data_IF_597374835445
#
_entry.id   IF_597374835445
#
_cell.length_a   1.000
_cell.length_b   1.000
_cell.length_c   1.000
_cell.angle_alpha   90.00
_cell.angle_beta   90.00
_cell.angle_gamma   90.00
#
_symmetry.space_group_name_H-M   'P 1'
#
loop_
_entity.id
_entity.type
_entity.pdbx_description
1 polymer ?
#
# COMPACT_ATOMS: atom_id res chain seq x y z
N UNK A 1 -10.83 -5.08 5.34
CA UNK A 1 -10.68 -3.46 4.56
C UNK A 1 -12.00 -2.60 4.30
N UNK A 2 -13.27 -2.88 4.15
CA UNK A 2 -14.62 -2.30 4.19
C UNK A 2 -14.84 -1.37 5.11
N UNK A 3 -14.81 -2.02 6.55
CA UNK A 3 -14.13 -0.70 7.76
C UNK A 3 -13.60 0.42 7.76
N UNK A 4 -12.61 0.20 7.18
CA UNK A 4 -11.62 1.42 6.76
C UNK A 4 -12.07 2.10 6.13
N UNK A 5 -12.74 1.58 4.90
CA UNK A 5 -12.90 2.48 4.38
C UNK A 5 -14.40 3.53 4.42
N UNK A 6 -15.23 2.79 5.08
CA UNK A 6 -16.41 3.75 5.85
C UNK A 6 -16.17 4.60 6.78
N UNK A 7 -14.81 4.00 7.53
CA UNK A 7 -14.49 5.11 8.57
C UNK A 7 -13.36 6.00 7.85
N UNK A 8 -12.99 6.17 6.50
CA UNK A 8 -12.06 7.09 6.23
C UNK A 8 -13.70 8.03 5.60
N UNK A 9 -14.87 7.47 4.73
CA UNK A 9 -15.65 8.49 4.03
C UNK A 9 -16.29 9.19 5.56
N UNK A 10 -16.19 8.69 7.01
CA UNK A 10 -17.23 9.62 8.23
C UNK A 10 -15.86 10.29 8.29
N UNK A 11 -14.55 10.15 8.27
CA UNK A 11 -13.31 11.00 9.00
C UNK A 11 -13.46 12.07 8.11
N UNK A 12 -13.21 12.19 6.66
CA UNK A 12 -13.47 13.18 5.69
C UNK A 12 -14.89 14.59 6.36
N UNK A 13 -15.86 14.16 7.10
CA UNK A 13 -17.14 14.75 7.87
C UNK A 13 -17.99 15.35 6.22
N UNK A 14 -18.00 14.67 5.31
CA UNK A 14 -19.12 14.49 3.77
C UNK A 14 -20.29 15.14 4.27
N UNK A 15 -20.86 16.15 3.82
CA UNK A 15 -22.38 16.20 4.16
C UNK A 15 -23.02 15.89 2.50
N UNK A 16 -24.21 15.62 2.60
CA UNK A 16 -24.82 15.14 1.32
C UNK A 16 -25.16 16.26 0.74
N UNK A 17 -25.03 16.15 -0.57
CA UNK A 17 -24.65 17.34 -1.82
C UNK A 17 -23.68 17.68 -1.83
N UNK A 18 -22.25 17.22 -1.38
CA UNK A 18 -20.88 17.47 -1.49
C UNK A 18 -20.87 16.51 -3.05
N UNK A 19 -19.57 17.58 -3.42
CA UNK A 19 -19.15 16.92 -4.77
C UNK A 19 -18.11 16.05 -4.23
N UNK A 20 -17.76 14.89 -4.16
CA UNK A 20 -15.97 13.84 -4.06
C UNK A 20 -16.11 13.34 -5.49
N UNK A 21 -14.85 13.76 -5.53
CA UNK A 21 -13.70 12.65 -6.55
C UNK A 21 -12.91 11.53 -5.93
N UNK A 22 -12.65 10.54 -6.47
CA UNK A 22 -11.67 9.74 -6.19
C UNK A 22 -10.84 9.16 -7.18
N UNK A 23 -9.27 9.93 -7.32
CA UNK A 23 -8.02 9.34 -8.17
C UNK A 23 -8.07 7.97 -7.85
N UNK A 24 -7.97 6.89 -8.80
CA UNK A 24 -7.74 6.25 -8.77
C UNK A 24 -8.80 5.12 -8.03
N UNK A 25 -10.40 5.37 -8.60
CA UNK A 25 -11.25 5.03 -7.93
C UNK A 25 -11.62 3.50 -8.15
N UNK A 26 -10.88 2.45 -8.65
CA UNK A 26 -11.21 1.22 -8.96
C UNK A 26 -12.07 0.55 -9.68
N UNK A 27 -13.04 -0.63 -8.56
CA UNK A 27 -14.72 -0.81 -8.59
C UNK A 27 -15.53 -0.04 -7.87
N UNK A 28 -15.16 1.19 -7.37
CA UNK A 28 -16.13 2.27 -7.26
C UNK A 28 -16.63 2.05 -5.65
N UNK A 29 -15.98 0.84 -4.87
CA UNK A 29 -16.04 0.68 -3.67
C UNK A 29 -16.27 1.67 -2.37
N UNK A 30 -15.12 2.69 -2.72
CA UNK A 30 -14.73 3.42 -1.80
C UNK A 30 -15.50 4.95 -2.20
N UNK A 31 -16.14 4.99 -3.21
CA UNK A 31 -17.19 5.97 -3.67
C UNK A 31 -18.87 5.44 -3.32
N UNK A 32 -18.92 4.43 -3.32
CA UNK A 32 -20.03 3.74 -2.59
C UNK A 32 -20.43 3.96 -0.93
N UNK A 33 -19.08 4.27 -0.32
CA UNK A 33 -19.09 4.82 0.96
C UNK A 33 -19.36 6.28 0.97
N UNK A 34 -18.97 6.67 0.12
CA UNK A 34 -19.11 8.52 -0.05
C UNK A 34 -21.11 8.55 -0.32
N UNK A 35 -21.03 7.81 -0.91
CA UNK A 35 -22.51 7.83 -1.40
C UNK A 35 -23.89 7.56 -0.59
N UNK A 36 -23.36 6.55 0.23
CA UNK A 36 -23.91 6.12 1.29
C UNK A 36 -24.36 7.42 2.62
N UNK A 37 -23.36 8.23 2.34
CA UNK A 37 -23.30 9.63 2.85
C UNK A 37 -24.33 10.94 2.28
N UNK A 38 -24.47 10.28 1.08
CA UNK A 38 -25.58 11.53 0.63
C UNK A 38 -24.50 12.55 -0.56
N UNK A 39 -23.11 11.94 -0.14
CA UNK A 39 -22.38 12.59 -1.62
C UNK A 39 -23.05 12.38 -2.97
N UNK A 40 -22.29 13.53 -3.47
CA UNK A 40 -22.36 13.26 -5.37
C UNK A 40 -21.22 12.60 -5.85
N UNK A 41 -20.88 11.78 -6.05
CA UNK A 41 -19.44 10.80 -6.46
C UNK A 41 -18.94 11.02 -7.80
N UNK A 42 -17.57 11.51 -8.13
CA UNK A 42 -16.99 10.95 -9.39
C UNK A 42 -15.87 10.31 -8.99
N UNK A 43 -15.39 9.53 -10.30
CA UNK A 43 -14.49 8.78 -10.07
C UNK A 43 -13.39 8.67 -11.41
N UNK A 44 -12.07 8.72 -11.37
CA UNK A 44 -11.35 8.28 -12.33
C UNK A 44 -10.47 7.16 -12.19
N UNK A 45 -10.22 6.40 -13.22
CA UNK A 45 -9.34 5.00 -13.04
C UNK A 45 -9.26 4.11 -14.57
N UNK A 46 -7.88 4.03 -14.62
CA UNK A 46 -7.71 3.67 -16.18
C UNK A 46 -7.93 2.06 -16.31
N UNK A 47 -8.39 1.28 -15.36
CA UNK A 47 -8.77 -0.06 -15.58
C UNK A 47 -9.62 -0.34 -15.84
N UNK A 48 -9.88 -0.29 -17.47
CA UNK A 48 -11.26 -0.77 -18.41
C UNK A 48 -11.74 -1.81 -17.81
N UNK A 49 -11.44 -3.24 -16.97
CA UNK A 49 -12.49 -4.06 -16.67
C UNK A 49 -13.13 -3.89 -15.56
N UNK A 50 -12.62 -2.95 -14.73
CA UNK A 50 -13.37 -2.17 -13.60
C UNK A 50 -14.44 -1.12 -13.65
N UNK A 51 -14.31 -0.52 -14.98
CA UNK A 51 -14.73 0.49 -15.55
C UNK A 51 -16.24 0.04 -15.41
N UNK A 52 -17.10 -1.06 -16.16
CA UNK A 52 -18.33 -1.38 -16.20
C UNK A 52 -18.45 -1.03 -14.44
N UNK A 53 -17.93 -2.14 -13.70
CA UNK A 53 -18.61 -1.71 -12.18
C UNK A 53 -18.94 -1.01 -11.31
N UNK A 54 -18.04 0.32 -11.43
CA UNK A 54 -17.87 1.34 -11.24
C UNK A 54 -18.70 2.52 -11.66
N UNK A 55 -19.20 2.68 -13.06
CA UNK A 55 -19.84 3.61 -13.97
C UNK A 55 -21.07 3.55 -13.85
N UNK A 56 -21.86 2.34 -13.23
CA UNK A 56 -22.75 2.09 -13.43
C UNK A 56 -23.53 2.81 -11.74
N UNK A 57 -22.68 3.26 -11.09
CA UNK A 57 -23.36 3.50 -9.84
C UNK A 57 -22.43 5.20 -9.64
N UNK A 58 -21.76 5.50 -10.19
CA UNK A 58 -21.12 7.08 -10.23
C UNK A 58 -20.90 7.41 -11.31
N UNK A 59 -19.94 9.02 -11.40
CA UNK A 59 -19.57 9.43 -12.70
C UNK A 59 -18.63 8.96 -12.49
N UNK A 60 -18.06 7.84 -13.68
CA UNK A 60 -16.83 7.35 -13.89
C UNK A 60 -16.10 8.28 -14.97
N UNK A 61 -14.71 8.46 -15.36
CA UNK A 61 -14.09 8.81 -16.48
C UNK A 61 -13.12 7.41 -16.76
N UNK A 62 -13.05 6.66 -17.89
CA UNK A 62 -12.12 5.94 -17.84
C UNK A 62 -10.81 6.40 -18.33
N UNK A 63 -9.74 6.07 -17.70
CA UNK A 63 -8.53 7.18 -17.64
C UNK A 63 -7.53 7.57 -16.74
N UNK A 64 -6.65 8.10 -17.43
CA UNK A 64 -5.72 9.00 -16.20
C UNK A 64 -6.05 10.30 -15.89
N UNK A 65 -5.89 10.51 -14.56
CA UNK A 65 -5.99 12.08 -14.01
C UNK A 65 -4.81 12.28 -14.29
N UNK A 66 -5.01 13.53 -14.84
CA UNK A 66 -3.94 14.88 -15.63
C UNK A 66 -4.71 15.97 -16.25
N UNK A 67 -3.78 16.44 -16.86
CA UNK A 67 -3.76 18.20 -17.38
C UNK A 67 -5.53 17.71 -18.39
N UNK A 68 -5.63 16.64 -18.95
CA UNK A 68 -6.96 16.55 -19.79
C UNK A 68 -7.90 16.26 -18.87
N UNK A 69 -8.01 16.12 -17.76
CA UNK A 69 -9.22 15.91 -16.95
C UNK A 69 -10.29 17.04 -16.56
N UNK A 70 -11.11 16.89 -17.47
CA UNK A 70 -12.24 18.08 -17.38
C UNK A 70 -13.46 17.89 -16.96
N UNK A 71 -13.59 17.54 -15.49
CA UNK A 71 -14.78 17.49 -14.70
C UNK A 71 -16.34 18.62 -14.91
N UNK A 72 -15.84 19.99 -15.08
CA UNK A 72 -17.01 20.53 -15.96
C UNK A 72 -17.60 21.02 -14.03
N UNK A 73 -17.07 20.90 -12.89
CA UNK A 73 -17.11 21.13 -11.63
C UNK A 73 -16.04 21.31 -10.63
N UNK A 74 -16.21 22.05 -9.60
CA UNK A 74 -14.78 21.92 -8.76
C UNK A 74 -15.51 20.87 -7.54
N UNK A 75 -14.73 19.86 -6.51
CA UNK A 75 -14.58 19.23 -5.64
C UNK A 75 -14.36 19.75 -4.48
N UNK A 76 -15.48 19.46 -3.41
CA UNK A 76 -15.54 19.60 -2.09
C UNK A 76 -14.93 18.60 -1.57
N UNK A 77 -14.08 17.19 -1.98
CA UNK A 77 -13.50 16.64 -1.32
C UNK A 77 -12.63 15.96 -2.57
N UNK A 78 -10.91 15.74 -2.70
CA UNK A 78 -10.42 14.91 -3.55
C UNK A 78 -9.69 13.74 -2.96
N UNK A 79 -10.06 12.82 -3.19
CA UNK A 79 -8.93 11.49 -2.59
C UNK A 79 -8.59 10.62 -3.66
N UNK A 80 -7.14 9.91 -3.02
CA UNK A 80 -6.36 9.21 -3.64
C UNK A 80 -5.56 8.18 -3.11
N UNK A 81 -5.95 7.17 -2.74
CA UNK A 81 -5.22 6.26 -1.66
C UNK A 81 -4.59 5.11 -2.40
N UNK A 82 -3.48 4.78 -2.45
CA UNK A 82 -2.60 3.56 -2.47
C UNK A 82 -2.40 4.30 -4.52
N UNK A 83 -2.47 5.45 -4.48
CA UNK A 83 -2.20 5.89 -6.02
C UNK A 83 -0.89 6.48 -6.13
N UNK A 84 -0.87 7.42 -5.42
CA UNK A 84 0.51 8.65 -5.66
C UNK A 84 1.75 8.23 -5.70
N UNK A 85 2.07 6.62 -4.96
CA UNK A 85 3.36 6.35 -4.94
C UNK A 85 4.07 5.79 -6.56
N UNK A 86 2.62 5.67 -7.34
CA UNK A 86 2.71 5.35 -8.76
C UNK A 86 2.82 6.53 -9.73
N UNK A 87 2.82 7.80 -9.32
CA UNK A 87 2.62 8.95 -10.13
C UNK A 87 4.21 9.74 -10.34
N UNK A 88 4.16 9.31 -11.72
CA UNK A 88 5.79 10.11 -12.49
C UNK A 88 5.84 11.39 -12.35
N UNK A 89 4.63 12.13 -12.47
CA UNK A 89 4.54 13.43 -11.97
C UNK A 89 3.73 13.77 -10.72
N UNK A 90 4.37 13.81 -9.52
CA UNK A 90 3.56 13.88 -7.97
C UNK A 90 3.32 14.85 -7.75
N UNK A 91 4.30 16.17 -8.88
CA UNK A 91 3.76 17.99 -8.79
C UNK A 91 2.67 17.87 -9.55
N UNK A 92 2.77 17.76 -10.75
CA UNK A 92 1.14 18.05 -11.82
C UNK A 92 0.33 17.08 -11.42
N UNK A 93 0.29 15.75 -10.78
CA UNK A 93 -0.83 15.80 -10.15
C UNK A 93 -1.61 16.46 -9.20
N UNK A 94 -0.87 16.95 -8.42
CA UNK A 94 -0.93 17.94 -7.00
C UNK A 94 -1.50 18.95 -7.59
N UNK A 95 -1.22 19.70 -8.68
CA UNK A 95 -1.13 20.39 -9.38
C UNK A 95 -2.84 20.92 -9.74
N UNK A 96 -3.16 19.86 -10.75
CA UNK A 96 -4.49 19.64 -11.10
C UNK A 96 -5.90 18.94 -10.41
N UNK A 97 -4.79 18.53 -8.73
CA UNK A 97 -5.96 18.14 -7.82
C UNK A 97 -6.72 19.90 -7.65
N UNK A 98 -5.63 20.58 -7.28
CA UNK A 98 -5.81 22.08 -6.86
C UNK A 98 -6.85 22.29 -8.33
N UNK A 99 -6.56 22.11 -9.11
CA UNK A 99 -6.91 23.16 -10.83
C UNK A 99 -8.55 22.57 -10.15
N UNK A 100 -9.21 21.74 -10.02
CA UNK A 100 -10.32 21.11 -10.11
C UNK A 100 -11.10 21.11 -8.39
N UNK A 101 -10.56 21.91 -7.48
CA UNK A 101 -10.87 21.90 -6.12
C UNK A 101 -11.18 23.86 -6.11
N UNK A 102 -11.53 24.05 -5.10
CA UNK A 102 -12.14 25.23 -4.51
C UNK A 102 -11.62 25.68 -3.17
N UNK A 103 -11.42 26.78 -2.55
CA UNK A 103 -10.75 27.06 -0.94
C UNK A 103 -11.60 26.59 0.48
N UNK A 104 -12.28 26.32 -0.16
CA UNK A 104 -12.91 25.39 1.23
C UNK A 104 -12.77 23.83 1.12
N UNK A 105 -12.35 23.38 -0.33
CA UNK A 105 -11.89 22.00 -0.68
C UNK A 105 -10.57 21.26 0.41
N UNK A 106 -10.92 19.72 0.13
CA UNK A 106 -9.69 18.69 1.57
C UNK A 106 -9.24 18.26 0.30
N UNK A 107 -8.14 17.92 0.02
CA UNK A 107 -7.52 16.82 -0.73
C UNK A 107 -6.67 15.85 0.42
N UNK A 108 -7.31 14.19 0.29
CA UNK A 108 -6.59 13.53 1.11
C UNK A 108 -5.61 12.50 -0.17
N UNK A 109 -4.53 12.39 0.65
CA UNK A 109 -3.68 11.43 -0.16
C UNK A 109 -3.16 10.27 1.24
N UNK A 110 -3.73 8.85 0.35
CA UNK A 110 -2.80 7.85 1.17
C UNK A 110 -1.88 7.47 0.67
N UNK A 111 -0.56 7.18 1.20
CA UNK A 111 0.27 6.32 0.65
C UNK A 111 1.49 5.71 1.35
N UNK A 112 1.56 4.18 1.23
CA UNK A 112 1.85 3.23 2.13
C UNK A 112 3.82 3.60 2.19
N UNK A 113 3.92 4.50 3.42
CA UNK A 113 5.36 4.72 3.43
C UNK A 113 5.84 5.36 4.63
N UNK A 114 4.79 4.98 5.25
CA UNK A 114 5.60 5.63 6.63
C UNK A 114 6.12 4.93 7.46
N UNK A 115 7.51 4.91 7.93
CA UNK A 115 7.80 4.08 9.35
C UNK A 115 8.72 3.00 8.45
N UNK A 116 8.67 3.32 6.96
CA UNK A 116 8.82 2.07 5.92
C UNK A 116 10.41 1.60 6.53
N UNK A 117 11.42 2.36 6.48
CA UNK A 117 12.68 2.45 7.09
C UNK A 117 12.91 1.78 8.25
N UNK A 118 11.93 2.40 9.24
CA UNK A 118 11.80 2.20 10.74
C UNK A 118 11.42 0.60 11.17
N UNK A 119 10.36 0.06 10.18
CA UNK A 119 9.52 -1.29 10.34
C UNK A 119 9.98 -2.08 9.15
N UNK A 120 11.30 -2.14 8.57
CA UNK A 120 12.38 -2.80 7.56
C UNK A 120 11.33 -3.07 6.43
N UNK A 121 10.43 -2.61 6.16
CA UNK A 121 9.57 -2.74 4.80
C UNK A 121 10.02 -2.14 3.61
N UNK A 122 11.64 -2.67 3.06
CA UNK A 122 11.97 -2.47 2.55
C UNK A 122 11.64 -3.26 1.04
N UNK A 123 10.96 -4.53 1.12
CA UNK A 123 9.79 -5.20 0.18
C UNK A 123 8.83 -4.18 -0.58
N UNK A 124 8.72 -2.98 0.24
CA UNK A 124 7.81 -2.03 -0.80
C UNK A 124 8.15 -1.05 -1.93
N UNK A 125 9.77 -1.51 -1.57
CA UNK A 125 10.35 -0.79 -2.97
C UNK A 125 10.34 -1.38 -4.26
N UNK A 126 9.17 -1.69 -5.25
CA UNK A 126 9.13 -2.24 -6.27
C UNK A 126 8.79 -1.46 -7.51
N UNK A 127 9.13 -1.49 -8.84
CA UNK A 127 9.02 -1.12 -10.03
C UNK A 127 7.97 -0.46 -9.97
N UNK A 128 6.54 -0.29 -9.51
CA UNK A 128 5.51 0.01 -9.61
C UNK A 128 5.39 1.50 -8.74
N UNK A 129 6.27 1.22 -6.99
CA UNK A 129 6.67 2.15 -6.40
C UNK A 129 7.73 3.39 -6.93
N UNK A 130 7.38 4.15 -7.30
CA UNK A 130 8.55 5.53 -8.04
C UNK A 130 8.94 6.53 -6.78
N UNK A 131 7.97 6.67 -5.76
CA UNK A 131 8.06 7.86 -5.38
C UNK A 131 7.41 7.51 -3.53
N UNK A 132 8.23 8.17 -2.80
CA UNK A 132 8.40 7.65 -1.10
C UNK A 132 8.49 8.86 -0.64
N UNK A 133 7.66 9.39 0.15
CA UNK A 133 7.90 10.57 1.40
C UNK A 133 8.16 9.94 2.68
N UNK A 134 8.71 11.30 3.16
CA UNK A 134 8.17 11.56 4.39
C UNK A 134 7.69 12.79 4.28
N UNK A 135 7.04 13.54 5.97
CA UNK A 135 6.37 14.45 5.84
C UNK A 135 6.91 15.32 5.40
N UNK A 136 8.55 15.80 5.69
CA UNK A 136 8.65 17.25 4.98
C UNK A 136 9.44 17.01 3.24
N UNK A 137 9.41 16.32 2.31
CA UNK A 137 9.42 15.55 1.41
C UNK A 137 8.01 16.23 0.80
N UNK A 138 6.84 15.32 1.55
CA UNK A 138 5.94 16.07 1.34
C UNK A 138 5.04 17.20 1.04
N UNK A 139 5.78 17.92 1.97
CA UNK A 139 5.29 19.36 2.50
C UNK A 139 6.18 20.42 1.36
N UNK A 140 6.90 19.92 1.24
CA UNK A 140 7.72 20.78 -0.07
C UNK A 140 7.49 20.35 -1.14
N UNK A 141 6.46 19.60 -1.36
CA UNK A 141 5.70 19.26 -2.80
C UNK A 141 4.34 20.18 -2.64
N UNK A 142 3.54 20.14 -1.66
CA UNK A 142 2.59 20.62 -1.55
C UNK A 142 2.77 22.29 -1.89
N UNK A 143 3.80 22.93 -1.17
CA UNK A 143 4.16 24.06 -1.47
C UNK A 143 4.24 24.63 -2.76
N UNK A 144 5.47 23.61 -3.47
CA UNK A 144 5.38 23.51 -4.90
C UNK A 144 4.01 23.60 -5.52
N UNK A 145 2.84 22.87 -5.00
CA UNK A 145 1.50 22.89 -5.80
C UNK A 145 0.83 24.34 -5.53
N UNK A 146 1.20 25.06 -4.70
CA UNK A 146 0.41 26.04 -4.16
C UNK A 146 -0.78 25.62 -2.91
N UNK A 147 -0.36 24.52 -2.79
CA UNK A 147 -1.36 23.76 -1.73
C UNK A 147 -0.35 23.55 0.06
N UNK A 148 -1.29 23.71 0.91
CA UNK A 148 -0.96 23.79 2.43
C UNK A 148 -1.08 22.44 2.77
N UNK A 149 0.00 21.46 3.21
CA UNK A 149 -0.10 20.44 4.10
C UNK A 149 -0.86 20.73 5.97
N UNK A 150 -1.95 20.44 5.83
CA UNK A 150 -2.82 20.61 6.85
C UNK A 150 -2.74 19.85 8.29
N UNK A 151 -2.84 18.77 7.71
CA UNK A 151 -2.82 17.36 8.39
C UNK A 151 -2.25 16.03 7.89
N UNK A 152 -1.63 15.31 8.82
CA UNK A 152 -1.10 14.18 8.84
C UNK A 152 -1.46 13.18 9.53
N UNK A 153 -2.16 11.83 8.98
CA UNK A 153 -2.49 11.06 10.00
C UNK A 153 -1.51 9.79 9.77
N UNK A 154 -1.03 8.98 10.45
CA UNK A 154 -0.85 7.54 10.19
C UNK A 154 -2.37 6.43 10.38
N UNK A 155 -2.13 5.68 9.02
CA UNK A 155 -3.27 4.74 9.34
C UNK A 155 -2.80 3.16 9.04
N UNK A 156 -3.26 2.28 9.80
CA UNK A 156 -2.77 0.95 9.52
C UNK A 156 -2.93 0.08 8.15
N UNK A 157 -2.98 0.51 6.98
CA UNK A 157 -3.26 -0.16 5.94
C UNK A 157 -1.89 0.22 5.22
N UNK A 158 -1.66 -1.37 4.68
CA UNK A 158 -0.93 -2.09 3.75
C UNK A 158 0.91 -1.47 5.04
N UNK A 159 0.63 -1.82 6.05
CA UNK A 159 1.75 -1.56 7.30
C UNK A 159 1.22 -0.70 7.59
N UNK A 160 2.03 0.32 7.41
CA UNK A 160 1.64 1.91 8.09
C UNK A 160 1.63 2.84 7.16
N UNK A 161 0.82 3.62 7.02
CA UNK A 161 0.50 4.75 5.43
C UNK A 161 0.26 5.89 6.51
N UNK A 162 0.81 6.95 5.63
CA UNK A 162 0.71 8.18 6.00
C UNK A 162 -0.83 8.20 4.87
N UNK A 163 -1.53 9.03 5.95
CA UNK A 163 -2.99 10.38 5.34
C UNK A 163 -2.47 11.40 4.92
N UNK A 164 -1.87 12.19 4.12
CA UNK A 164 -1.88 13.63 3.71
C UNK A 164 -3.50 14.56 3.57
N UNK A 165 -3.13 15.60 4.66
CA UNK A 165 -4.26 16.03 4.50
C UNK A 165 -4.31 17.61 3.66
N UNK A 166 -4.44 17.68 2.48
CA UNK A 166 -4.30 19.06 2.24
C UNK A 166 -5.20 19.76 1.70
N UNK A 167 -4.81 21.68 1.30
CA UNK A 167 -5.80 22.68 1.11
C UNK A 167 -5.33 23.85 1.53
N UNK A 168 -6.52 25.02 1.91
CA UNK A 168 -5.63 25.79 1.70
C UNK A 168 -5.81 26.92 3.09
N UNK A 169 -6.41 26.49 4.02
CA UNK A 169 -6.10 26.50 5.50
C UNK A 169 -5.02 26.10 6.24
N UNK A 170 -4.61 26.71 7.59
CA UNK A 170 -3.26 26.94 8.10
C UNK A 170 -2.81 25.32 8.71
N UNK A 171 -1.86 24.82 8.93
CA UNK A 171 -1.35 23.47 9.45
C UNK A 171 -1.70 23.49 10.47
N UNK A 172 -2.03 22.25 10.80
CA UNK A 172 -2.45 21.71 12.63
C UNK A 172 -1.24 21.82 13.16
N UNK A 173 -0.94 21.87 14.31
CA UNK A 173 -0.31 21.81 15.58
C UNK A 173 0.73 20.24 15.08
N UNK A 174 -0.14 19.30 14.63
CA UNK A 174 0.17 17.79 14.49
C UNK A 174 1.00 17.55 13.30
N UNK A 175 1.15 18.18 12.26
CA UNK A 175 2.47 18.54 11.36
C UNK A 175 3.55 18.75 12.31
N UNK A 176 3.83 19.86 12.33
CA UNK A 176 4.87 20.18 12.91
C UNK A 176 5.30 19.11 14.19
N UNK A 177 4.51 18.35 14.95
CA UNK A 177 4.77 17.53 16.06
C UNK A 177 5.61 16.38 15.68
N UNK A 178 5.25 15.65 14.19
CA UNK A 178 5.38 14.24 13.05
C UNK A 178 6.81 14.72 12.68
N UNK A 179 6.78 15.83 12.29
CA UNK A 179 8.20 16.51 11.28
C UNK A 179 9.38 16.49 12.66
N UNK A 180 8.94 16.85 13.92
CA UNK A 180 10.03 16.82 15.07
C UNK A 180 10.20 15.41 15.12
N UNK A 181 8.99 14.18 15.50
CA UNK A 181 9.45 13.33 15.43
C UNK A 181 10.32 12.20 14.35
N UNK A 182 10.09 12.53 12.99
CA UNK A 182 10.22 11.99 11.76
C UNK A 182 12.05 12.71 12.01
N UNK A 183 12.68 13.89 12.38
CA UNK A 183 13.41 14.67 12.64
C UNK A 183 14.50 13.76 13.49
N UNK A 184 13.91 13.43 14.76
CA UNK A 184 14.51 12.71 16.00
C UNK A 184 14.61 11.50 16.17
N UNK A 185 14.09 10.63 14.84
CA UNK A 185 14.47 9.59 13.83
C UNK A 185 15.25 9.58 13.29
N UNK A 186 15.90 10.44 12.83
CA UNK A 186 17.03 10.25 11.58
C UNK A 186 16.31 10.25 9.87
N UNK A 187 14.89 10.59 9.90
CA UNK A 187 14.42 9.68 8.50
C UNK A 187 14.61 11.35 7.65
N UNK A 188 15.12 12.51 7.90
CA UNK A 188 15.93 13.36 7.39
C UNK A 188 17.60 13.19 6.56
N UNK A 189 18.19 12.32 7.66
CA UNK A 189 19.27 12.49 7.19
C UNK A 189 19.59 11.36 6.42
N UNK A 190 21.43 11.06 5.75
CA UNK A 190 22.12 9.88 5.09
C UNK A 190 21.99 8.75 5.99
N UNK A 191 23.05 8.99 7.61
CA UNK A 191 23.40 7.56 7.87
C UNK A 191 22.14 6.60 8.54
N UNK A 192 20.92 7.23 8.29
CA UNK A 192 19.75 6.02 9.08
C UNK A 192 19.60 5.40 7.42
N UNK A 193 19.66 5.56 6.28
CA UNK A 193 19.49 4.77 5.32
C UNK A 193 20.54 4.25 4.74
N UNK A 194 22.07 4.29 5.31
CA UNK A 194 22.90 3.98 5.29
C UNK A 194 22.92 2.25 6.01
N UNK A 195 22.58 2.88 7.29
CA UNK A 195 22.57 1.58 8.34
C UNK A 195 21.27 0.56 7.94
N UNK A 196 20.21 1.04 7.46
CA UNK A 196 18.91 0.49 6.82
C UNK A 196 19.41 -0.62 5.78
N UNK A 197 20.29 0.56 4.64
CA UNK A 197 20.80 -0.71 3.81
C UNK A 197 21.50 -1.36 3.84
N UNK A 198 22.53 -1.18 4.79
CA UNK A 198 23.47 -2.75 5.83
C UNK A 198 22.21 -3.77 5.92
N UNK A 199 21.56 -3.24 7.03
CA UNK A 199 20.87 -4.52 7.42
C UNK A 199 19.96 -4.98 6.80
N UNK A 200 19.10 -4.32 5.79
CA UNK A 200 18.65 -5.23 4.75
C UNK A 200 19.52 -6.55 3.94
N UNK A 201 20.83 -6.09 3.29
CA UNK A 201 22.47 -7.27 3.03
C UNK A 201 22.51 -8.26 4.29
N UNK A 202 22.33 -7.65 5.14
CA UNK A 202 22.82 -8.69 6.41
C UNK A 202 20.84 -9.91 6.39
N UNK A 203 20.10 -8.73 6.53
CA UNK A 203 18.52 -9.90 6.41
C UNK A 203 18.67 -10.83 5.31
N UNK A 204 19.28 -10.45 4.10
CA UNK A 204 18.97 -11.32 2.75
C UNK A 204 20.01 -12.69 3.15
N UNK A 205 21.17 -12.53 3.28
CA UNK A 205 22.21 -13.35 3.86
C UNK A 205 22.16 -14.12 5.01
N UNK A 206 21.02 -13.83 6.24
CA UNK A 206 20.56 -14.24 7.29
C UNK A 206 19.51 -15.45 6.41
N UNK A 207 18.78 -14.82 6.01
CA UNK A 207 17.23 -15.36 5.54
C UNK A 207 17.62 -17.09 4.43
N UNK A 208 18.65 -15.97 3.47
CA UNK A 208 18.86 -17.64 2.18
C UNK A 208 19.99 -18.49 2.66
N UNK A 209 20.84 -18.08 4.02
CA UNK A 209 21.44 -19.26 4.92
C UNK A 209 19.90 -19.99 5.60
N UNK A 210 19.38 -19.61 6.49
CA UNK A 210 17.85 -20.26 6.99
C UNK A 210 17.33 -21.23 6.03
N UNK A 211 16.97 -20.29 5.11
CA UNK A 211 16.34 -21.61 3.89
C UNK A 211 16.93 -22.67 3.00
N UNK A 212 18.48 -22.75 3.22
CA UNK A 212 19.07 -23.39 2.53
C UNK A 212 19.14 -24.76 2.94
N UNK A 213 18.93 -25.66 1.77
CA UNK A 213 18.25 -27.33 2.04
C UNK A 213 16.74 -27.23 2.42
N UNK A 214 15.99 -26.23 2.86
CA UNK A 214 14.48 -26.15 3.61
C UNK A 214 13.86 -26.22 1.64
N UNK A 215 12.51 -27.19 2.33
CA UNK A 215 11.84 -27.08 1.61
C UNK A 215 10.35 -26.10 1.39
N UNK A 216 11.06 -25.15 1.11
CA UNK A 216 10.48 -23.29 1.21
C UNK A 216 8.95 -23.68 0.35
N UNK A 217 7.59 -23.51 1.12
CA UNK A 217 6.37 -22.89 0.81
C UNK A 217 6.26 -21.55 1.28
N UNK A 218 5.69 -20.62 0.16
CA UNK A 218 5.62 -19.25 0.36
C UNK A 218 4.14 -19.18 0.57
N UNK A 219 3.55 -18.02 1.01
CA UNK A 219 2.38 -17.85 0.85
C UNK A 219 1.87 -15.90 0.97
N UNK A 220 1.39 -16.06 -0.39
CA UNK A 220 1.09 -14.60 -1.19
C UNK A 220 1.59 -14.48 -1.94
N UNK A 221 1.19 -14.81 -3.72
CA UNK A 221 1.94 -13.89 -4.56
C UNK A 221 1.36 -12.46 -5.05
N UNK A 222 2.09 -11.45 -3.99
CA UNK A 222 1.46 -10.19 -4.27
C UNK A 222 3.22 -9.76 -4.68
N UNK A 223 3.18 -8.28 -4.95
CA UNK A 223 3.94 -7.52 -5.42
C UNK A 223 5.46 -7.36 -4.55
N UNK A 224 4.68 -7.29 -3.23
CA UNK A 224 6.15 -7.19 -2.50
C UNK A 224 6.34 -8.68 -2.10
N UNK A 225 6.25 -9.99 -2.05
CA UNK A 225 6.32 -11.14 -1.43
C UNK A 225 7.59 -11.17 -3.04
N UNK A 226 6.78 -11.09 -3.78
CA UNK A 226 7.57 -11.21 -5.36
C UNK A 226 9.03 -10.28 -4.97
N UNK A 227 9.25 -8.95 -4.72
CA UNK A 227 10.20 -8.38 -4.41
C UNK A 227 11.30 -8.72 -3.49
N UNK A 228 10.57 -9.14 -2.02
CA UNK A 228 11.31 -10.30 -1.02
C UNK A 228 12.13 -11.57 -1.80
N UNK A 229 11.42 -12.12 -2.70
CA UNK A 229 12.16 -13.37 -3.13
C UNK A 229 12.77 -13.01 -3.93
N UNK A 230 12.96 -12.56 -4.91
CA UNK A 230 14.06 -11.56 -5.62
C UNK A 230 15.04 -10.90 -5.36
N UNK A 231 15.06 -10.56 -4.27
CA UNK A 231 15.94 -9.81 -3.45
C UNK A 231 16.87 -10.52 -3.01
N UNK A 232 15.99 -11.92 -2.30
CA UNK A 232 17.00 -12.50 -1.30
C UNK A 232 17.80 -13.64 -2.43
N UNK A 233 16.99 -14.05 -3.31
CA UNK A 233 16.97 -14.76 -3.93
C UNK A 233 16.87 -16.61 -3.51
N UNK A 234 15.81 -16.52 -3.29
CA UNK A 234 14.99 -17.54 -2.84
C UNK A 234 13.86 -18.42 -3.87
N UNK A 235 13.93 -19.56 -3.59
CA UNK A 235 13.15 -19.70 -5.01
C UNK A 235 12.35 -20.39 -4.27
N UNK A 236 10.87 -20.48 -3.34
CA UNK A 236 9.91 -21.88 -3.04
C UNK A 236 9.44 -22.52 -4.31
N UNK A 237 9.31 -23.62 -3.25
CA UNK A 237 8.97 -25.01 -4.39
C UNK A 237 7.05 -24.61 -4.88
N UNK A 238 6.67 -24.06 -3.97
CA UNK A 238 5.45 -22.96 -4.08
C UNK A 238 5.02 -22.32 -3.78
N UNK A 239 4.08 -21.07 -4.00
CA UNK A 239 3.41 -20.15 -3.52
C UNK A 239 2.13 -20.35 -3.48
N UNK A 240 1.54 -20.39 -2.00
CA UNK A 240 0.07 -20.24 -2.34
C UNK A 240 -0.36 -19.23 -2.32
N UNK A 241 -1.57 -18.94 -3.30
CA UNK A 241 -2.33 -17.80 -3.19
C UNK A 241 -3.88 -17.80 -3.41
N UNK A 242 -4.56 -17.36 -2.86
CA UNK A 242 -5.89 -17.42 -2.44
C UNK A 242 -6.96 -17.24 -3.59
N UNK A 243 -6.50 -15.91 -4.61
CA UNK A 243 -6.91 -15.45 -5.62
C UNK A 243 -6.60 -16.49 -6.65
N UNK A 244 -7.72 -17.14 -7.19
CA UNK A 244 -7.92 -17.84 -8.23
C UNK A 244 -7.05 -17.39 -9.61
N UNK A 245 -7.04 -16.32 -9.54
CA UNK A 245 -6.40 -15.14 -10.81
C UNK A 245 -5.27 -15.84 -11.35
N UNK A 246 -4.35 -15.93 -9.91
CA UNK A 246 -3.15 -16.33 -9.87
C UNK A 246 -2.70 -17.89 -9.75
N UNK A 247 -3.26 -18.20 -9.37
CA UNK A 247 -3.31 -19.98 -9.74
C UNK A 247 -3.07 -20.78 -10.74
N UNK A 248 -2.50 -21.58 -11.00
CA UNK A 248 -1.77 -22.40 -12.41
C UNK A 248 -0.89 -21.13 -13.03
N UNK A 249 -0.46 -20.40 -12.44
CA UNK A 249 0.66 -19.25 -12.79
C UNK A 249 2.15 -19.84 -12.16
N UNK A 250 2.82 -18.63 -12.43
CA UNK A 250 4.20 -18.59 -12.10
C UNK A 250 4.59 -17.25 -11.36
N UNK A 251 5.32 -17.34 -10.27
CA UNK A 251 5.83 -15.65 -10.15
C UNK A 251 7.22 -15.29 -10.95
N UNK A 252 6.55 -13.69 -10.98
CA UNK A 252 7.93 -13.17 -11.76
C UNK A 252 9.37 -13.75 -11.16
N UNK A 253 10.80 -13.22 -11.91
CA UNK A 253 11.55 -13.73 -11.39
C UNK A 253 12.11 -15.40 -11.07
N UNK A 254 11.67 -15.55 -9.52
CA UNK A 254 11.92 -16.81 -9.30
C UNK A 254 11.16 -18.17 -10.05
N UNK A 255 10.07 -17.66 -10.38
CA UNK A 255 9.58 -18.95 -11.40
C UNK A 255 8.68 -19.66 -10.40
N UNK A 256 8.21 -19.98 -9.20
CA UNK A 256 8.02 -20.95 -8.25
C UNK A 256 6.30 -20.74 -9.01
N UNK A 257 5.97 -22.12 -9.51
CA UNK A 257 3.67 -22.03 -9.21
C UNK A 257 3.35 -21.52 -7.88
N UNK A 258 2.24 -21.30 -8.79
CA UNK A 258 1.29 -20.18 -7.65
C UNK A 258 -0.19 -21.51 -7.61
N UNK A 259 -0.12 -22.10 -5.88
CA UNK A 259 -0.96 -22.67 -6.22
C UNK A 259 -1.80 -22.47 -5.40
N UNK A 260 -3.23 -22.97 -5.19
CA UNK A 260 -4.35 -22.97 -4.14
C UNK A 260 -4.03 -23.34 -2.73
N UNK A 261 -4.71 -22.93 -1.42
CA UNK A 261 -4.61 -23.90 -0.23
C UNK A 261 -4.62 -25.07 -0.79
N UNK A 262 -6.06 -25.97 -0.99
CA UNK A 262 -5.96 -27.41 -1.24
C UNK A 262 -4.63 -27.90 -1.68
N UNK A 263 -3.86 -27.24 -1.60
CA UNK A 263 -2.21 -27.99 -2.49
C UNK A 263 -1.99 -28.91 -1.48
N UNK A 264 -2.04 -27.76 0.40
CA UNK A 264 -1.63 -28.42 1.21
C UNK A 264 -1.68 -29.94 1.81
N UNK A 265 -3.34 -30.38 1.10
CA UNK A 265 -4.06 -31.53 1.33
C UNK A 265 -2.88 -32.35 0.72
N UNK A 266 -2.69 -32.47 -0.34
CA UNK A 266 -1.63 -32.93 -1.48
C UNK A 266 0.15 -32.85 -0.75
N UNK A 267 0.34 -31.97 0.09
CA UNK A 267 1.62 -31.80 0.22
C UNK A 267 2.70 -33.16 0.96
N UNK A 268 4.14 -32.67 0.35
CA UNK A 268 4.94 -34.06 0.71
C UNK A 268 4.83 -34.28 1.92
N UNK A 269 5.12 -36.02 2.50
CA UNK A 269 4.99 -35.72 3.95
C UNK A 269 6.80 -35.82 3.95
N UNK A 270 7.07 -34.34 4.62
CA UNK A 270 8.09 -33.73 4.71
C UNK A 270 7.63 -32.92 5.58
N UNK A 271 9.18 -32.24 7.01
CA UNK A 271 8.71 -31.01 7.27
C UNK A 271 8.84 -29.60 5.99
N UNK A 272 8.23 -28.76 6.14
CA UNK A 272 7.92 -27.75 5.53
C UNK A 272 8.36 -26.59 6.19
N UNK A 273 8.83 -25.60 5.57
CA UNK A 273 9.71 -24.17 5.88
C UNK A 273 8.30 -23.24 5.49
N UNK A 274 7.19 -22.83 6.33
CA UNK A 274 6.59 -21.98 5.39
C UNK A 274 7.20 -20.36 5.60
N UNK A 275 6.68 -19.60 4.75
CA UNK A 275 7.26 -18.48 4.20
C UNK A 275 6.12 -17.22 3.99
N UNK A 276 5.13 -16.86 5.10
CA UNK A 276 4.51 -15.90 4.80
C UNK A 276 5.23 -14.53 3.93
N UNK A 277 4.31 -14.26 3.11
CA UNK A 277 5.52 -12.96 2.50
C UNK A 277 4.13 -11.46 2.83
N UNK A 278 2.94 -11.97 3.36
CA UNK A 278 2.31 -10.84 3.81
C UNK A 278 2.81 -10.67 5.13
N UNK A 279 3.72 -10.06 5.46
CA UNK A 279 4.46 -9.83 6.75
C UNK A 279 3.26 -9.77 7.74
N UNK A 280 2.12 -8.85 7.61
CA UNK A 280 1.10 -8.07 8.26
C UNK A 280 0.18 -8.94 8.63
N UNK A 281 0.13 -10.26 7.79
CA UNK A 281 -0.92 -11.13 8.03
C UNK A 281 -0.44 -12.74 8.38
N UNK A 282 1.04 -12.52 9.04
CA UNK A 282 1.22 -14.01 9.65
C UNK A 282 0.72 -15.13 10.59
N UNK A 283 0.19 -14.05 11.47
CA UNK A 283 -0.57 -14.52 12.36
C UNK A 283 -2.16 -15.34 11.24
N UNK A 284 -3.07 -14.94 10.45
CA UNK A 284 -3.89 -15.06 10.01
C UNK A 284 -3.63 -16.66 9.16
N UNK A 285 -2.09 -16.17 8.07
CA UNK A 285 -1.28 -17.11 7.04
C UNK A 285 -1.32 -18.14 8.10
N UNK A 286 -0.78 -18.15 9.04
CA UNK A 286 -0.42 -19.45 9.80
C UNK A 286 -1.51 -19.73 10.47
N UNK A 287 -2.57 -19.19 10.61
CA UNK A 287 -3.94 -20.40 11.40
C UNK A 287 -4.62 -20.98 10.01
N UNK A 288 -4.77 -20.12 8.87
CA UNK A 288 -5.33 -20.63 7.85
C UNK A 288 -4.47 -22.26 7.08
N UNK A 289 -2.94 -21.64 7.27
CA UNK A 289 -2.22 -23.32 7.04
C UNK A 289 -2.57 -24.13 8.14
N UNK A 290 -2.39 -24.21 9.33
CA UNK A 290 -2.95 -25.03 10.11
C UNK A 290 -4.00 -25.65 10.64
N UNK A 291 -5.06 -25.27 10.12
CA UNK A 291 -6.30 -25.93 9.61
C UNK A 291 -6.39 -27.01 8.64
N UNK A 292 -5.81 -26.40 7.77
CA UNK A 292 -5.75 -27.55 6.99
C UNK A 292 -4.18 -28.14 7.35
N UNK A 293 -3.07 -28.34 7.34
CA UNK A 293 -2.02 -29.10 7.74
C UNK A 293 -1.19 -28.54 9.14
N UNK A 294 -1.52 -29.94 10.10
CA UNK A 294 -0.99 -29.49 11.52
C UNK A 294 0.46 -30.21 11.43
N UNK A 295 0.93 -30.49 10.73
CA UNK A 295 2.37 -31.41 10.97
C UNK A 295 3.54 -30.78 11.88
N UNK A 296 4.15 -31.15 13.29
CA UNK A 296 4.83 -30.49 14.08
C UNK A 296 6.43 -30.52 13.52
N UNK A 297 6.20 -30.88 12.43
CA UNK A 297 7.73 -30.71 11.38
C UNK A 297 8.09 -29.33 11.20
N UNK A 298 6.55 -28.95 10.79
CA UNK A 298 6.36 -27.80 9.93
C UNK A 298 6.91 -26.40 10.98
N UNK A 299 7.74 -25.30 10.10
CA UNK A 299 8.05 -24.17 10.70
C UNK A 299 7.53 -22.99 9.65
N UNK A 300 7.26 -22.44 10.67
CA UNK A 300 6.85 -20.85 10.35
C UNK A 300 7.88 -19.35 10.48
N UNK A 301 8.26 -19.09 9.22
CA UNK A 301 9.27 -17.75 9.59
C UNK A 301 8.45 -16.35 9.61
N UNK A 302 8.30 -15.70 10.67
CA UNK A 302 7.75 -14.56 10.73
C UNK A 302 8.67 -13.54 10.28
N UNK A 303 8.49 -12.76 9.31
CA UNK A 303 9.95 -11.98 8.78
C UNK A 303 9.71 -11.07 9.11
N UNK A 304 9.12 -10.10 10.04
CA UNK A 304 9.11 -9.16 10.72
C UNK A 304 9.96 -9.48 12.15
N UNK A 305 9.71 -10.74 12.51
CA UNK A 305 10.88 -10.83 13.79
C UNK A 305 12.09 -10.69 13.23
N UNK A 306 12.34 -11.48 12.19
CA UNK A 306 13.26 -12.10 11.66
C UNK A 306 13.99 -10.83 11.13
N UNK A 307 13.52 -10.05 10.69
CA UNK A 307 13.98 -8.27 10.06
C UNK A 307 14.58 -7.83 11.49
N UNK A 308 13.50 -7.81 12.34
CA UNK A 308 14.06 -6.84 13.67
C UNK A 308 15.21 -7.38 14.60
N UNK A 309 15.47 -9.10 14.56
CA UNK A 309 17.00 -9.78 14.81
C UNK A 309 17.83 -9.31 14.17
N UNK A 310 17.97 -8.84 12.98
CA UNK A 310 18.99 -8.30 12.05
C UNK A 310 20.03 -7.23 12.75
N UNK A 311 20.78 -7.33 13.05
CA UNK A 311 21.71 -6.53 13.40
C UNK A 311 22.45 -5.74 12.55
#
# INVERSE_FOLDING_TARGET
>A
YRKYLDWFAEFTGVQPGQKVLDVGCNDGTQLDMFKLRGAETWGVDPAENLWPLSSKKHNVTLGYFGDSYEPGVLFDIVNAQNVFAHQRDPLGTLKNMKRVTHAQSRIYIQTSQADMVLNGEFDTIYHEHINFFNILSFQKLADRAGLVLMDVLKTPIHGTSYMFILGQGPPSANVAQLMERERAQGLYDGPLYDAWAVKCLEFKTRLKRRLAGAYVVAYGAAAKGNTLLNFVGVRPQVIIDDNPLKQGRWSPGQRSPVVPKSWLETAPDQSLTFLPLAWNLFDEIRRQVLEVRSDPRDEFINLKEYFAETL
#
